data_IF_544874692241
#
_entry.id   IF_544874692241
#
_cell.length_a   1.000
_cell.length_b   1.000
_cell.length_c   1.000
_cell.angle_alpha   90.00
_cell.angle_beta   90.00
_cell.angle_gamma   90.00
#
_symmetry.space_group_name_H-M   'P 1'
#
loop_
_entity.id
_entity.type
_entity.pdbx_description
1 polymer ?
#
# COMPACT_ATOMS: atom_id res chain seq x y z
N UNK A 1 -17.31 6.57 6.05
CA UNK A 1 -16.62 5.11 5.62
C UNK A 1 -15.40 4.81 6.86
N UNK A 2 -15.12 3.39 6.60
CA UNK A 2 -14.89 2.83 8.08
C UNK A 2 -13.57 3.31 8.92
N UNK A 3 -12.88 3.98 8.32
CA UNK A 3 -11.74 5.08 8.93
C UNK A 3 -12.41 6.35 9.88
N UNK A 4 -13.41 7.02 9.02
CA UNK A 4 -13.94 8.09 9.44
C UNK A 4 -14.83 7.84 10.90
N UNK A 5 -15.51 6.77 11.09
CA UNK A 5 -15.90 6.16 12.24
C UNK A 5 -15.18 5.97 13.26
N UNK A 6 -13.50 5.24 13.22
CA UNK A 6 -12.87 5.30 13.54
C UNK A 6 -12.54 6.61 14.54
N UNK A 7 -11.92 7.51 13.49
CA UNK A 7 -11.06 9.02 13.53
C UNK A 7 -12.51 9.88 14.96
N UNK A 8 -13.74 9.22 14.55
CA UNK A 8 -14.66 10.23 15.25
C UNK A 8 -14.92 9.35 16.72
N UNK A 9 -14.43 8.04 16.79
CA UNK A 9 -14.53 7.67 18.30
C UNK A 9 -15.92 6.76 18.33
N UNK A 10 -16.54 6.84 16.64
CA UNK A 10 -18.21 5.65 16.73
C UNK A 10 -17.66 4.24 16.94
N UNK A 11 -16.56 4.12 16.22
CA UNK A 11 -15.80 2.58 16.51
C UNK A 11 -14.43 2.35 16.88
N UNK A 12 -13.76 1.40 17.83
CA UNK A 12 -12.54 1.47 18.16
C UNK A 12 -12.05 0.85 17.53
N UNK A 13 -12.13 0.23 16.12
CA UNK A 13 -11.09 -0.11 15.40
C UNK A 13 -12.02 -0.96 13.99
N UNK A 14 -11.23 -0.52 12.91
CA UNK A 14 -11.93 -1.32 11.70
C UNK A 14 -10.26 -1.55 11.25
N UNK A 15 -10.86 -2.55 9.96
CA UNK A 15 -10.05 -2.98 9.35
C UNK A 15 -10.11 -2.38 7.85
N UNK A 16 -9.08 -1.81 7.48
CA UNK A 16 -8.28 -0.56 5.99
C UNK A 16 -7.07 -0.97 5.31
N UNK A 17 -7.30 -0.43 4.16
CA UNK A 17 -5.90 -0.59 3.86
C UNK A 17 -5.59 0.49 4.19
N UNK A 18 -3.55 0.77 4.44
CA UNK A 18 -2.89 1.41 4.99
C UNK A 18 -2.92 2.47 4.45
N UNK A 19 -3.84 2.50 2.92
CA UNK A 19 -2.81 4.03 2.30
C UNK A 19 -4.00 4.90 2.47
N UNK A 20 -5.05 4.60 3.12
CA UNK A 20 -6.74 5.40 3.39
C UNK A 20 -6.44 6.60 4.40
N UNK A 21 -5.10 5.87 5.40
CA UNK A 21 -4.50 6.50 6.32
C UNK A 21 -3.93 7.70 6.32
N UNK A 22 -2.49 6.89 5.48
CA UNK A 22 -1.62 8.00 4.95
C UNK A 22 -2.22 9.53 4.01
N UNK A 23 -3.13 9.03 3.22
CA UNK A 23 -3.78 10.21 2.62
C UNK A 23 -4.85 11.22 3.78
N UNK A 24 -5.22 10.63 4.32
CA UNK A 24 -5.89 11.32 5.57
C UNK A 24 -4.87 11.97 6.15
N UNK A 25 -3.87 11.47 6.77
CA UNK A 25 -2.91 12.38 7.72
C UNK A 25 -1.61 12.91 6.55
N UNK A 26 -2.09 13.23 5.36
CA UNK A 26 -1.41 13.93 4.46
C UNK A 26 -2.27 15.14 4.19
N UNK A 27 -4.10 14.97 4.38
CA UNK A 27 -4.92 16.37 4.06
C UNK A 27 -4.47 16.59 5.75
N UNK A 28 -4.38 16.32 6.61
CA UNK A 28 -4.72 16.89 7.83
C UNK A 28 -4.10 17.08 8.87
N UNK A 29 -2.59 16.37 8.87
CA UNK A 29 -1.43 16.50 9.26
C UNK A 29 -1.66 14.72 10.17
N UNK A 30 -0.56 14.33 10.96
CA UNK A 30 -0.14 13.29 11.72
C UNK A 30 -0.64 13.69 12.99
N UNK A 31 -0.88 14.76 13.43
CA UNK A 31 -0.59 15.42 14.87
C UNK A 31 -2.29 15.46 15.21
N UNK A 32 -3.04 15.95 14.20
CA UNK A 32 -4.46 16.08 14.53
C UNK A 32 -5.63 14.95 14.28
N UNK A 33 -4.87 13.77 13.98
CA UNK A 33 -5.66 12.48 13.58
C UNK A 33 -5.57 11.81 15.28
N UNK A 34 -6.84 11.13 15.61
CA UNK A 34 -7.04 10.47 16.61
C UNK A 34 -7.17 8.72 16.63
N UNK A 35 -6.75 8.36 15.52
CA UNK A 35 -6.93 7.30 14.58
C UNK A 35 -5.07 6.92 14.62
N UNK A 36 -4.78 5.84 14.32
CA UNK A 36 -3.62 5.55 14.51
C UNK A 36 -3.13 3.58 13.72
N UNK A 37 -2.61 3.78 13.13
CA UNK A 37 -2.59 2.02 12.38
C UNK A 37 -1.74 1.28 13.40
N UNK A 38 -2.64 0.13 13.30
CA UNK A 38 -1.71 -0.90 13.92
C UNK A 38 -2.06 -2.36 12.64
N UNK A 39 -0.24 -2.57 12.93
CA UNK A 39 -0.27 -3.98 11.90
C UNK A 39 0.14 -5.33 12.79
N UNK A 40 -0.71 -6.25 12.23
CA UNK A 40 -0.28 -7.25 12.78
C UNK A 40 0.83 -8.03 11.77
N UNK A 41 1.80 -8.48 13.05
CA UNK A 41 3.09 -9.49 12.36
C UNK A 41 3.25 -10.60 12.72
N UNK A 42 4.16 -10.56 12.68
CA UNK A 42 4.92 -12.62 12.99
C UNK A 42 4.00 -13.84 11.77
N UNK A 43 3.96 -13.40 10.35
CA UNK A 43 3.41 -14.12 10.02
C UNK A 43 1.65 -14.93 10.56
N UNK A 44 1.26 -14.21 11.20
CA UNK A 44 -0.29 -14.28 12.16
C UNK A 44 -1.00 -13.65 11.05
N UNK A 45 -2.33 -14.87 10.65
CA UNK A 45 -3.19 -14.52 9.64
C UNK A 45 -3.80 -13.42 9.51
N UNK A 46 -3.53 -12.41 10.79
CA UNK A 46 -4.12 -11.58 10.06
C UNK A 46 -3.39 -10.47 9.96
N UNK A 47 -1.80 -10.58 9.13
CA UNK A 47 -0.69 -9.86 8.72
C UNK A 47 -1.42 -9.67 7.16
N UNK A 48 -2.24 -9.33 6.71
CA UNK A 48 -2.78 -9.37 5.59
C UNK A 48 -2.01 -8.91 4.73
N UNK A 49 -1.15 -9.01 3.24
CA UNK A 49 -0.61 -7.90 2.67
C UNK A 49 -1.09 -8.52 0.75
N UNK A 50 -1.79 -7.53 0.97
CA UNK A 50 -2.68 -7.53 -1.14
C UNK A 50 -1.21 -6.87 -2.13
N UNK A 51 -1.86 -7.80 -3.32
CA UNK A 51 -1.31 -7.61 -4.20
C UNK A 51 -1.60 -6.60 -5.57
N UNK A 52 -1.11 -5.54 -6.02
CA UNK A 52 -1.36 -4.80 -7.10
C UNK A 52 -0.46 -6.04 -8.14
N UNK A 53 -2.13 -6.58 -9.14
CA UNK A 53 -1.32 -7.39 -10.37
C UNK A 53 -1.84 -7.05 -11.54
N UNK A 54 -0.77 -6.75 -13.33
CA UNK A 54 -1.29 -6.26 -14.09
C UNK A 54 -0.44 -7.31 -15.45
N UNK A 55 -1.63 -7.11 -16.11
CA UNK A 55 -1.37 -8.42 -17.44
C UNK A 55 -2.12 -7.95 -18.50
N UNK A 56 -1.44 -8.59 -19.28
CA UNK A 56 -1.59 -8.11 -20.74
C UNK A 56 -3.09 -9.51 -21.46
N UNK A 57 -4.22 -8.71 -21.88
CA UNK A 57 -5.49 -9.69 -22.76
C UNK A 57 -5.04 -10.38 -23.34
N UNK A 58 -5.10 -11.60 -23.68
CA UNK A 58 -4.63 -12.52 -25.01
C UNK A 58 -5.49 -11.70 -26.04
N UNK A 59 -6.75 -11.06 -25.93
CA UNK A 59 -7.57 -10.79 -27.27
C UNK A 59 -7.32 -9.19 -27.16
N UNK A 60 -6.15 -8.71 -26.30
CA UNK A 60 -5.98 -7.34 -26.58
C UNK A 60 -5.38 -6.57 -28.49
N UNK A 61 -5.75 -5.71 -28.88
CA UNK A 61 -5.32 -5.49 -30.20
C UNK A 61 -4.07 -4.86 -30.38
N UNK A 62 -3.52 -4.16 -29.23
CA UNK A 62 -2.35 -3.49 -28.96
C UNK A 62 -0.85 -4.57 -28.18
N UNK A 63 -0.91 -5.73 -28.08
CA UNK A 63 0.05 -6.60 -27.64
C UNK A 63 1.66 -6.02 -27.44
N UNK A 64 2.06 -5.62 -28.24
CA UNK A 64 3.55 -4.96 -27.82
C UNK A 64 2.91 -4.09 -26.82
N UNK A 65 2.56 -2.75 -27.18
CA UNK A 65 2.40 -1.67 -26.18
C UNK A 65 2.11 -1.96 -25.16
N UNK A 66 1.03 -3.14 -24.98
CA UNK A 66 0.23 -3.37 -23.45
C UNK A 66 1.53 -3.61 -22.40
N UNK A 67 2.42 -4.87 -23.41
CA UNK A 67 3.67 -5.64 -22.86
C UNK A 67 4.45 -4.33 -22.47
N UNK A 68 4.86 -3.38 -23.25
CA UNK A 68 6.12 -2.51 -22.94
C UNK A 68 5.22 -1.69 -21.55
N UNK A 69 3.69 -1.69 -21.54
CA UNK A 69 3.04 -1.04 -20.46
C UNK A 69 3.26 -1.36 -19.14
N UNK A 70 3.18 -2.86 -19.02
CA UNK A 70 3.69 -3.85 -18.06
C UNK A 70 4.87 -3.60 -17.20
N UNK A 71 5.51 -3.72 -18.39
CA UNK A 71 7.32 -3.56 -18.18
C UNK A 71 7.56 -1.92 -18.35
N UNK A 72 6.97 -1.35 -17.84
CA UNK A 72 6.92 0.13 -17.67
C UNK A 72 6.68 0.50 -16.35
N UNK A 73 5.22 -0.35 -15.99
CA UNK A 73 4.84 -0.62 -14.07
C UNK A 73 5.97 -1.18 -13.43
N UNK A 74 6.42 -2.11 -14.11
CA UNK A 74 7.63 -3.06 -13.07
C UNK A 74 9.07 -2.18 -13.21
N UNK A 75 9.19 -1.25 -13.89
CA UNK A 75 10.44 -0.52 -14.03
C UNK A 75 10.80 0.28 -12.83
N UNK A 76 12.15 1.26 -12.20
CA UNK A 76 11.98 1.77 -11.40
C UNK A 76 11.74 2.79 -11.46
N UNK A 77 11.21 3.75 -12.57
CA UNK A 77 10.63 5.01 -12.94
C UNK A 77 9.27 4.60 -12.40
N UNK A 78 8.58 3.73 -13.13
CA UNK A 78 6.56 3.26 -12.84
C UNK A 78 7.10 2.85 -11.54
N UNK A 79 7.86 1.91 -10.60
CA UNK A 79 7.46 1.92 -9.05
C UNK A 79 7.62 3.44 -8.67
N UNK A 80 8.76 4.15 -8.94
CA UNK A 80 8.79 5.33 -8.46
C UNK A 80 7.53 6.41 -8.04
N UNK A 81 7.23 6.35 -9.76
CA UNK A 81 5.71 6.69 -9.62
C UNK A 81 4.61 6.22 -9.02
N UNK A 82 4.40 5.07 -8.76
CA UNK A 82 3.50 4.41 -7.87
C UNK A 82 3.46 4.68 -6.50
N UNK A 83 4.99 4.94 -5.76
CA UNK A 83 4.79 5.11 -4.29
C UNK A 83 4.53 6.35 -4.18
N UNK A 84 5.31 7.15 -4.93
CA UNK A 84 4.83 8.78 -5.14
C UNK A 84 3.43 9.36 -4.60
N UNK A 85 2.54 8.58 -5.29
CA UNK A 85 0.93 8.86 -5.64
C UNK A 85 0.36 7.87 -4.04
N UNK A 86 0.77 6.44 -4.09
CA UNK A 86 0.16 6.18 -2.70
C UNK A 86 0.85 5.13 -2.47
N UNK A 87 0.70 5.23 -0.69
CA UNK A 87 1.45 4.97 0.61
C UNK A 87 1.19 3.33 0.34
N UNK A 88 1.80 3.03 -0.78
CA UNK A 88 2.87 1.29 -1.55
C UNK A 88 3.50 0.43 -0.77
N UNK A 89 3.69 -0.55 -1.17
CA UNK A 89 5.26 -1.36 -0.99
C UNK A 89 5.47 -0.95 -2.79
N UNK A 90 6.77 -0.73 -2.84
CA UNK A 90 7.07 -1.16 -4.11
C UNK A 90 7.65 -2.63 -4.45
N UNK A 91 7.51 -3.02 -5.84
CA UNK A 91 8.10 -4.25 -6.17
C UNK A 91 9.26 -4.44 -6.03
N UNK A 92 9.97 -3.33 -6.22
CA UNK A 92 11.83 -3.40 -6.62
C UNK A 92 11.95 -2.72 -5.22
N UNK A 93 13.59 -3.54 -4.69
CA UNK A 93 13.85 -2.84 -3.63
C UNK A 93 14.74 -1.87 -3.36
N UNK A 94 15.13 -1.56 -4.92
CA UNK A 94 16.14 -0.22 -5.10
C UNK A 94 14.77 0.82 -5.07
N UNK A 95 14.08 1.15 -4.53
CA UNK A 95 12.65 2.39 -4.96
C UNK A 95 12.14 2.02 -3.44
N UNK A 96 12.33 3.99 -2.70
CA UNK A 96 11.73 3.54 -1.33
C UNK A 96 10.74 4.83 -1.63
N UNK A 97 9.48 4.19 -0.73
CA UNK A 97 8.40 4.86 -0.21
C UNK A 97 8.60 5.99 0.12
N UNK A 98 8.01 7.38 -0.32
CA UNK A 98 8.32 8.66 0.61
C UNK A 98 7.47 8.70 1.72
N UNK A 99 6.37 7.97 2.11
CA UNK A 99 5.13 7.50 3.00
C UNK A 99 6.41 6.48 3.99
N UNK A 100 6.02 6.93 5.42
CA UNK A 100 7.27 6.27 6.42
C UNK A 100 6.14 5.26 6.66
N UNK A 101 6.21 4.06 5.47
CA UNK A 101 5.55 2.67 6.24
C UNK A 101 6.27 2.06 7.12
N UNK A 102 5.79 0.98 7.72
CA UNK A 102 6.16 -0.02 8.25
C UNK A 102 6.87 -0.76 7.47
N UNK A 103 8.05 -1.01 7.69
CA UNK A 103 9.61 -2.45 7.12
C UNK A 103 8.36 -3.80 6.38
N UNK A 104 8.93 -3.79 5.75
CA UNK A 104 7.55 -5.26 4.99
C UNK A 104 8.13 -6.35 5.94
N UNK A 105 9.37 -6.48 6.46
CA UNK A 105 9.84 -7.48 6.54
C UNK A 105 9.48 -8.13 8.08
N UNK A 106 9.18 -7.04 8.39
CA UNK A 106 8.13 -7.37 9.98
C UNK A 106 6.92 -7.91 9.92
N UNK A 107 6.13 -8.18 8.57
CA UNK A 107 5.32 -8.81 8.38
C UNK A 107 5.50 -10.23 7.89
N UNK A 108 6.82 -10.84 7.33
CA UNK A 108 7.17 -12.03 7.16
C UNK A 108 8.52 -12.56 8.45
N UNK A 109 8.51 -11.92 9.53
CA UNK A 109 9.27 -12.34 10.25
C UNK A 109 8.38 -13.89 10.79
N UNK A 110 9.13 -14.99 11.35
CA UNK A 110 8.24 -15.92 12.34
C UNK A 110 8.61 -15.20 13.98
N UNK A 111 7.23 -15.71 14.56
CA UNK A 111 7.30 -15.56 16.51
C UNK A 111 8.56 -16.04 16.45
N UNK A 112 9.75 -15.81 17.57
CA UNK A 112 10.45 -16.29 18.18
C UNK A 112 10.09 -17.05 18.98
#
# INVERSE_FOLDING_TARGET
MALQAVENGEVPAALINNYYWYNLAKEKGVENLKSRLYFVRHQDPGALVSYSGAAVLKASKNQAEAQKFVDFLASKKGQEALVAARAEYPLRADVVSPFNLEPYEKFCEKKK
#
